data_IF_722341434134
#
_entry.id   IF_722341434134
#
_cell.length_a   1.000
_cell.length_b   1.000
_cell.length_c   1.000
_cell.angle_alpha   90.00
_cell.angle_beta   90.00
_cell.angle_gamma   90.00
#
_symmetry.space_group_name_H-M   'P 1'
#
loop_
_entity.id
_entity.type
_entity.pdbx_description
1 polymer ?
#
# COMPACT_ATOMS: atom_id res chain seq x y z
N UNK A 1 34.54 10.48 42.99
CA UNK A 1 33.88 10.18 41.83
C UNK A 1 34.12 10.72 40.77
N UNK A 2 34.02 9.85 39.63
CA UNK A 2 34.16 9.79 38.37
C UNK A 2 32.58 11.07 37.85
N UNK A 3 32.84 11.72 36.77
CA UNK A 3 31.85 12.30 36.33
C UNK A 3 31.34 11.48 35.28
N UNK A 4 30.01 11.00 35.19
CA UNK A 4 28.79 10.41 34.54
C UNK A 4 28.23 11.10 33.30
N UNK A 5 28.33 11.05 32.41
CA UNK A 5 27.13 11.74 31.42
C UNK A 5 26.30 10.51 31.19
N UNK A 6 24.96 10.49 30.25
CA UNK A 6 24.05 10.08 29.53
C UNK A 6 23.27 10.84 28.67
N UNK A 7 23.65 9.84 27.13
CA UNK A 7 23.65 10.87 26.38
C UNK A 7 22.79 10.38 25.14
N UNK A 8 22.58 11.11 23.48
CA UNK A 8 21.65 10.02 22.75
C UNK A 8 23.34 9.46 21.69
N UNK A 9 24.68 9.41 21.96
CA UNK A 9 25.82 9.33 21.29
C UNK A 9 26.20 10.54 21.52
N UNK A 10 28.07 10.61 20.75
CA UNK A 10 28.40 11.72 20.37
C UNK A 10 27.95 12.31 19.18
N UNK A 11 28.31 13.79 19.31
CA UNK A 11 28.00 14.78 17.97
C UNK A 11 29.17 14.64 16.96
N UNK A 12 30.17 14.28 17.78
CA UNK A 12 31.65 13.91 16.82
C UNK A 12 32.69 13.70 17.64
N UNK A 13 33.70 12.45 16.95
CA UNK A 13 34.72 11.77 17.49
C UNK A 13 35.69 13.28 18.39
N UNK A 14 35.55 14.03 18.46
CA UNK A 14 36.10 15.21 19.44
C UNK A 14 35.60 15.48 20.49
N UNK A 15 34.05 15.26 20.40
CA UNK A 15 33.52 15.19 21.49
C UNK A 15 33.64 13.77 22.63
N UNK A 16 34.00 12.33 21.40
CA UNK A 16 34.10 11.23 22.32
C UNK A 16 36.19 11.38 23.03
N UNK A 17 36.87 11.38 22.41
CA UNK A 17 38.16 11.92 22.97
C UNK A 17 38.79 12.86 23.86
N UNK A 18 37.04 14.08 23.92
CA UNK A 18 37.06 14.68 24.90
C UNK A 18 36.96 14.50 26.37
N UNK A 19 35.39 13.21 26.41
CA UNK A 19 35.15 12.38 27.32
C UNK A 19 36.25 11.46 27.91
N UNK A 20 36.73 10.67 26.58
CA UNK A 20 38.22 9.77 27.01
C UNK A 20 38.99 10.55 28.34
N UNK A 21 39.56 11.69 27.24
CA UNK A 21 40.82 11.96 28.52
C UNK A 21 40.37 13.06 29.73
N UNK A 22 39.15 13.34 29.61
CA UNK A 22 38.73 13.95 30.75
C UNK A 22 38.23 12.71 31.65
N UNK A 23 38.56 11.26 31.57
CA UNK A 23 37.62 9.82 32.23
C UNK A 23 36.56 10.16 32.79
N UNK A 24 35.80 10.77 32.06
CA UNK A 24 33.99 10.83 32.17
C UNK A 24 33.63 9.61 31.47
N UNK A 25 32.83 8.79 32.39
CA UNK A 25 31.71 8.14 32.12
C UNK A 25 30.77 8.12 31.78
N UNK A 26 30.98 7.97 29.93
CA UNK A 26 29.63 7.78 29.27
C UNK A 26 28.71 6.59 28.93
N UNK A 27 27.42 6.83 29.31
CA UNK A 27 26.48 5.92 28.55
C UNK A 27 26.05 6.28 27.44
N UNK A 28 25.93 5.85 26.53
CA UNK A 28 25.13 6.45 24.94
C UNK A 28 23.84 5.23 25.38
N UNK A 29 22.43 6.14 24.71
CA UNK A 29 20.99 5.83 24.64
C UNK A 29 21.20 4.85 23.47
N UNK A 30 21.93 4.78 22.75
CA UNK A 30 21.46 3.45 21.40
C UNK A 30 22.30 1.91 22.32
N UNK A 31 23.28 2.13 23.37
CA UNK A 31 23.45 1.02 24.28
C UNK A 31 22.59 0.28 25.13
N UNK A 32 21.57 1.38 25.23
CA UNK A 32 20.30 1.00 25.88
C UNK A 32 19.11 0.75 24.77
N UNK A 33 18.62 -0.05 24.28
CA UNK A 33 16.89 -0.11 23.62
C UNK A 33 16.25 0.66 25.10
N UNK A 34 15.68 2.09 24.72
CA UNK A 34 14.84 2.56 25.62
C UNK A 34 13.38 2.22 25.35
N UNK A 35 13.40 0.97 24.56
CA UNK A 35 11.92 0.76 24.62
C UNK A 35 12.39 -0.53 25.25
N UNK A 36 11.42 -0.90 26.46
CA UNK A 36 11.24 -2.17 27.05
C UNK A 36 10.44 -3.15 25.57
N UNK A 37 10.60 -4.67 26.69
CA UNK A 37 9.93 -5.65 25.20
C UNK A 37 8.55 -5.70 25.22
N UNK A 38 8.09 -5.00 25.65
CA UNK A 38 6.54 -4.78 25.81
C UNK A 38 5.81 -3.68 24.70
N UNK A 39 6.47 -2.82 25.06
CA UNK A 39 6.53 -1.39 24.44
C UNK A 39 7.29 -1.98 22.89
N UNK A 40 8.00 -2.93 22.40
CA UNK A 40 8.57 -3.55 21.40
C UNK A 40 7.71 -3.72 20.76
N UNK A 41 7.16 -5.09 21.39
CA UNK A 41 5.79 -5.90 21.29
C UNK A 41 4.64 -4.88 20.31
N UNK A 42 4.58 -3.88 21.28
CA UNK A 42 3.83 -2.96 20.95
C UNK A 42 3.86 -2.60 19.38
N UNK A 43 4.99 -1.55 19.22
CA UNK A 43 5.12 -0.58 18.34
C UNK A 43 5.31 -1.83 17.03
N UNK A 44 5.95 -3.30 17.35
CA UNK A 44 5.62 -4.13 15.87
C UNK A 44 4.60 -4.82 15.69
N UNK A 45 3.31 -4.90 16.86
CA UNK A 45 2.09 -5.63 15.85
C UNK A 45 1.50 -4.60 16.03
N UNK A 46 1.79 -2.86 16.35
CA UNK A 46 0.71 -1.53 15.45
C UNK A 46 1.17 -1.07 13.84
N UNK A 47 2.67 -1.35 13.85
CA UNK A 47 2.49 -1.72 12.84
C UNK A 47 2.52 -2.94 11.39
N UNK A 48 2.34 -4.04 12.10
CA UNK A 48 2.29 -4.86 11.32
C UNK A 48 0.04 -4.93 10.80
N UNK A 49 -0.47 -4.77 12.04
CA UNK A 49 -1.72 -4.32 12.02
C UNK A 49 -1.81 -3.07 11.00
N UNK A 50 -1.01 -2.48 10.48
CA UNK A 50 -1.70 -0.96 10.18
C UNK A 50 -1.47 -1.72 9.11
N UNK A 51 -0.21 -2.12 8.49
CA UNK A 51 0.19 -2.76 7.19
C UNK A 51 -1.41 -3.73 6.81
N UNK A 52 -1.76 -4.09 7.51
CA UNK A 52 -2.70 -5.33 7.43
C UNK A 52 -4.13 -4.28 6.99
N UNK A 53 -4.64 -3.80 7.83
CA UNK A 53 -5.59 -2.84 6.92
C UNK A 53 -5.48 -2.36 6.31
N UNK A 54 -4.57 -1.69 6.08
CA UNK A 54 -4.50 -1.16 4.73
C UNK A 54 -4.73 -1.94 3.55
N UNK A 55 -3.64 -3.30 3.23
CA UNK A 55 -4.26 -4.08 2.67
C UNK A 55 -5.66 -4.74 2.45
N UNK A 56 -6.39 -4.94 3.37
CA UNK A 56 -7.72 -5.35 3.54
C UNK A 56 -8.82 -4.50 3.31
N UNK A 57 -8.76 -3.06 4.00
CA UNK A 57 -9.86 -2.17 3.40
C UNK A 57 -9.52 -1.83 2.04
N UNK A 58 -8.65 -1.95 1.29
CA UNK A 58 -8.07 -2.16 -0.64
C UNK A 58 -8.62 -3.39 -1.10
N UNK A 59 -9.18 -4.61 -0.26
CA UNK A 59 -9.81 -5.68 -1.18
C UNK A 59 -10.94 -5.66 -0.32
N UNK A 60 -11.66 -5.16 0.76
CA UNK A 60 -13.08 -5.31 1.04
C UNK A 60 -14.09 -3.65 0.53
N UNK A 61 -13.44 -2.61 0.49
CA UNK A 61 -14.35 -1.57 -0.20
C UNK A 61 -14.77 -1.85 -1.48
N UNK A 62 -16.10 -1.44 -1.38
CA UNK A 62 -16.53 -1.57 -2.88
C UNK A 62 -15.33 -0.93 -3.96
N UNK A 63 -15.18 -1.45 -5.34
CA UNK A 63 -14.66 -0.57 -6.36
C UNK A 63 -15.71 0.94 -6.66
N UNK A 64 -15.30 1.58 -6.76
CA UNK A 64 -15.77 2.69 -7.21
C UNK A 64 -16.21 2.41 -9.05
N UNK A 65 -16.92 3.48 -9.54
CA UNK A 65 -16.76 3.04 -10.86
C UNK A 65 -15.82 3.90 -11.57
N UNK A 66 -15.14 2.81 -12.53
CA UNK A 66 -13.76 2.83 -12.92
C UNK A 66 -13.93 3.06 -14.84
N UNK A 67 -13.58 4.26 -15.20
CA UNK A 67 -13.58 5.12 -16.53
C UNK A 67 -12.65 3.76 -17.53
N UNK A 68 -12.73 3.59 -18.23
CA UNK A 68 -11.31 2.42 -19.64
C UNK A 68 -10.07 2.68 -19.12
N UNK A 69 -10.42 4.74 -19.00
CA UNK A 69 -8.83 5.11 -19.14
C UNK A 69 -8.78 5.07 -17.71
N UNK A 70 -9.15 5.02 -16.52
CA UNK A 70 -8.64 4.45 -15.36
C UNK A 70 -8.28 3.09 -15.14
N UNK A 71 -9.34 2.16 -15.86
CA UNK A 71 -8.54 0.90 -16.06
C UNK A 71 -7.59 0.11 -16.73
N UNK A 72 -6.98 1.22 -17.28
CA UNK A 72 -5.93 1.37 -18.39
C UNK A 72 -4.78 1.97 -17.73
N UNK A 73 -4.63 2.69 -16.60
CA UNK A 73 -3.63 3.16 -15.77
C UNK A 73 -3.46 2.30 -14.81
N UNK A 74 -4.26 1.87 -14.15
CA UNK A 74 -4.11 0.48 -13.06
C UNK A 74 -3.50 -0.41 -13.85
N UNK A 75 -3.54 -0.97 -14.79
CA UNK A 75 -2.97 -1.72 -15.81
C UNK A 75 -1.87 -1.68 -15.94
N UNK A 76 -1.07 -1.03 -16.60
CA UNK A 76 0.03 -0.31 -17.11
C UNK A 76 1.19 0.03 -15.54
N UNK A 77 0.39 0.28 -14.67
CA UNK A 77 1.06 0.41 -13.48
C UNK A 77 1.44 -1.09 -12.64
N UNK A 78 0.59 -1.92 -12.73
CA UNK A 78 0.46 -2.88 -12.35
C UNK A 78 1.11 -4.21 -13.19
N UNK A 79 1.83 -4.00 -14.68
CA UNK A 79 2.27 -4.71 -15.41
C UNK A 79 3.80 -4.57 -15.30
N UNK A 80 4.28 -3.04 -15.33
CA UNK A 80 5.06 -2.79 -15.47
C UNK A 80 6.15 -2.08 -13.64
N UNK A 81 7.40 -2.54 -14.06
CA UNK A 81 8.26 -2.49 -12.95
C UNK A 81 8.59 -1.30 -12.44
N UNK A 82 8.98 -0.51 -13.30
CA UNK A 82 9.17 1.45 -13.35
C UNK A 82 8.32 1.89 -13.38
N UNK A 83 8.06 3.47 -12.42
CA UNK A 83 7.38 4.31 -13.14
C UNK A 83 7.46 4.50 -14.23
N UNK A 84 8.48 4.92 -15.24
CA UNK A 84 9.32 5.42 -16.60
C UNK A 84 8.38 4.40 -17.25
N UNK A 85 8.86 2.99 -17.59
CA UNK A 85 7.68 1.86 -18.23
C UNK A 85 6.31 2.48 -18.44
N UNK A 86 5.72 2.18 -17.05
CA UNK A 86 4.54 2.54 -16.92
C UNK A 86 3.81 3.96 -17.79
N UNK A 87 4.66 5.11 -17.70
CA UNK A 87 4.67 5.84 -18.38
C UNK A 87 4.37 5.68 -20.01
N UNK A 88 5.95 4.87 -20.39
CA UNK A 88 5.73 4.97 -21.82
C UNK A 88 4.71 3.94 -22.06
N UNK A 89 4.32 3.15 -21.71
CA UNK A 89 2.97 2.25 -21.98
C UNK A 89 2.19 2.94 -22.56
N UNK A 90 1.63 4.02 -21.38
CA UNK A 90 0.63 4.97 -21.60
C UNK A 90 0.45 5.80 -22.67
N UNK A 91 1.84 5.78 -22.88
CA UNK A 91 2.58 7.08 -24.20
C UNK A 91 2.24 8.21 -23.71
N UNK A 92 2.72 8.29 -22.17
CA UNK A 92 2.77 9.86 -21.55
C UNK A 92 4.37 9.91 -20.77
N UNK A 93 4.89 10.56 -20.15
CA UNK A 93 5.32 11.12 -19.57
C UNK A 93 5.40 10.83 -18.03
N UNK A 94 6.21 11.25 -16.97
CA UNK A 94 6.06 10.86 -15.77
C UNK A 94 5.22 11.80 -15.15
N UNK A 95 5.37 13.19 -15.46
CA UNK A 95 4.31 14.07 -14.95
C UNK A 95 2.68 13.58 -15.78
N UNK A 96 2.52 13.51 -16.29
CA UNK A 96 1.45 12.79 -16.72
C UNK A 96 0.69 11.49 -16.48
N UNK A 97 1.92 10.76 -16.15
CA UNK A 97 1.35 9.20 -15.72
C UNK A 97 1.03 10.06 -14.00
N UNK A 98 2.22 10.53 -13.38
CA UNK A 98 1.65 11.14 -11.51
C UNK A 98 0.43 11.95 -11.41
N UNK A 99 -0.26 12.55 -12.96
CA UNK A 99 -1.43 13.45 -12.41
C UNK A 99 -2.95 12.67 -12.92
N UNK A 100 -2.49 11.29 -13.54
CA UNK A 100 -3.32 10.50 -13.68
C UNK A 100 -3.09 9.69 -12.55
N UNK A 101 -2.54 8.84 -11.85
CA UNK A 101 -2.57 8.44 -10.25
C UNK A 101 -3.41 9.62 -9.86
N UNK A 102 -2.83 10.77 -9.14
CA UNK A 102 -3.25 11.76 -8.37
C UNK A 102 -5.07 11.78 -8.37
N UNK A 103 -5.33 11.66 -9.86
CA UNK A 103 -6.90 11.54 -9.83
C UNK A 103 -7.73 10.37 -9.40
N UNK A 104 -7.10 9.13 -9.84
CA UNK A 104 -7.42 8.38 -9.13
C UNK A 104 -6.97 8.02 -7.34
N UNK A 105 -6.04 8.76 -7.08
CA UNK A 105 -6.13 9.10 -5.38
C UNK A 105 -7.42 9.85 -5.04
N UNK A 106 -7.71 10.73 -5.85
CA UNK A 106 -8.96 11.85 -5.22
C UNK A 106 -10.28 11.01 -5.46
N UNK A 107 -10.13 10.38 -6.05
CA UNK A 107 -11.39 9.29 -6.69
C UNK A 107 -11.25 8.41 -5.38
N UNK A 108 -10.52 8.01 -4.51
CA UNK A 108 -10.98 6.85 -3.32
C UNK A 108 -9.81 5.60 -3.89
N UNK A 109 -9.57 5.71 -5.35
CA UNK A 109 -9.26 3.95 -5.87
C UNK A 109 -7.71 4.06 -5.60
N UNK A 110 -6.99 4.66 -5.42
CA UNK A 110 -5.93 4.55 -4.68
C UNK A 110 -5.46 5.00 -3.86
N UNK A 111 -4.53 5.15 -2.66
CA UNK A 111 -5.04 4.90 -1.82
C UNK A 111 -3.42 6.09 -1.55
N UNK A 112 -3.35 7.24 -0.56
CA UNK A 112 -1.93 8.11 -0.48
C UNK A 112 -0.64 6.92 -0.43
N UNK A 113 -0.44 6.58 -1.27
CA UNK A 113 1.03 5.61 -1.15
C UNK A 113 2.40 6.47 -1.69
N UNK A 114 3.82 6.89 -0.80
CA UNK A 114 4.97 7.35 -1.50
C UNK A 114 5.68 6.60 -2.27
N UNK A 115 6.18 5.02 -2.17
CA UNK A 115 6.58 4.33 -3.27
C UNK A 115 5.72 4.20 -5.05
N UNK A 116 6.41 3.77 -5.81
CA UNK A 116 5.98 3.84 -6.87
C UNK A 116 5.63 1.80 -6.81
N UNK A 117 6.73 1.36 -6.16
CA UNK A 117 6.38 -0.10 -5.24
C UNK A 117 5.13 -0.58 -4.66
N UNK A 118 4.50 0.33 -4.09
CA UNK A 118 3.38 0.38 -3.37
C UNK A 118 1.90 0.70 -4.26
N UNK A 119 2.78 1.30 -5.58
CA UNK A 119 1.34 1.39 -6.16
C UNK A 119 1.15 0.70 -6.88
N UNK A 120 2.06 -0.14 -7.80
CA UNK A 120 2.34 -1.38 -8.81
C UNK A 120 1.57 -2.39 -7.67
N UNK A 121 1.83 -2.69 -6.42
CA UNK A 121 1.29 -3.83 -5.70
C UNK A 121 -0.59 -3.40 -5.36
N UNK A 122 -0.35 -2.15 -5.32
CA UNK A 122 -1.79 -1.50 -4.97
C UNK A 122 -2.84 -1.85 -6.45
N UNK A 123 -2.30 -1.32 -7.53
CA UNK A 123 -2.87 -1.59 -8.80
C UNK A 123 -3.29 -3.09 -9.16
N UNK A 124 -2.13 -4.03 -9.08
CA UNK A 124 -2.17 -5.04 -8.93
C UNK A 124 -3.52 -5.89 -8.23
N UNK A 125 -4.16 -5.34 -7.01
CA UNK A 125 -4.68 -6.06 -6.51
C UNK A 125 -6.12 -5.69 -6.39
N UNK A 126 -6.35 -4.20 -7.27
CA UNK A 126 -7.39 -3.92 -7.95
C UNK A 126 -7.94 -4.25 -8.89
N UNK A 127 -6.98 -4.46 -10.45
CA UNK A 127 -7.05 -5.10 -11.37
C UNK A 127 -7.95 -6.51 -10.76
N UNK A 128 -7.29 -7.52 -10.04
CA UNK A 128 -8.00 -8.89 -9.88
C UNK A 128 -9.41 -8.51 -9.19
N UNK A 129 -8.91 -7.35 -8.63
CA UNK A 129 -10.93 -7.17 -7.70
C UNK A 129 -11.55 -6.78 -9.20
N UNK A 130 -11.47 -6.14 -9.88
CA UNK A 130 -12.61 -5.68 -10.77
C UNK A 130 -12.75 -6.89 -11.66
N UNK A 131 -11.71 -7.58 -11.93
CA UNK A 131 -11.68 -8.69 -13.19
C UNK A 131 -12.73 -10.18 -12.61
N UNK A 132 -12.00 -10.00 -10.72
CA UNK A 132 -13.33 -10.85 -10.41
C UNK A 132 -14.59 -10.25 -9.81
N UNK A 133 -14.84 -8.98 -9.41
CA UNK A 133 -16.23 -8.62 -9.78
C UNK A 133 -17.06 -8.84 -11.31
N UNK A 134 -16.28 -8.41 -12.41
CA UNK A 134 -16.61 -8.44 -13.54
C UNK A 134 -16.76 -10.22 -13.99
N UNK A 135 -16.40 -10.98 -14.00
CA UNK A 135 -16.66 -12.13 -13.84
C UNK A 135 -17.96 -12.98 -13.18
N UNK A 136 -17.90 -12.08 -11.69
CA UNK A 136 -18.99 -12.54 -10.68
C UNK A 136 -20.20 -12.36 -11.61
N UNK A 137 -20.32 -10.87 -12.20
CA UNK A 137 -21.77 -10.04 -12.18
C UNK A 137 -21.87 -10.99 -13.46
N UNK A 138 -21.05 -10.64 -14.45
CA UNK A 138 -21.94 -12.40 -16.15
C UNK A 138 -21.89 -13.80 -15.36
N UNK A 139 -21.37 -14.25 -14.56
CA UNK A 139 -22.12 -15.50 -14.23
C UNK A 139 -23.62 -15.40 -13.66
N UNK A 140 -23.52 -14.23 -12.60
CA UNK A 140 -24.83 -13.91 -12.35
C UNK A 140 -25.70 -13.51 -13.31
N UNK A 141 -25.72 -12.55 -14.20
CA UNK A 141 -26.25 -12.53 -15.53
C UNK A 141 -26.77 -13.94 -16.25
N UNK A 142 -25.86 -14.54 -16.71
CA UNK A 142 -26.39 -15.90 -17.25
C UNK A 142 -26.96 -16.87 -16.45
N UNK A 143 -26.94 -16.70 -15.45
CA UNK A 143 -28.34 -18.25 -14.58
C UNK A 143 -29.30 -17.30 -14.31
N UNK A 144 -29.23 -15.80 -14.36
CA UNK A 144 -30.83 -15.43 -14.64
C UNK A 144 -31.51 -15.25 -15.33
N UNK A 145 -30.34 -15.34 -17.30
CA UNK A 145 -31.66 -15.46 -18.09
C UNK A 145 -31.64 -17.17 -18.18
N UNK A 146 -31.00 -18.20 -17.71
CA UNK A 146 -31.74 -18.95 -17.62
C UNK A 146 -32.63 -19.33 -16.95
N UNK A 147 -32.83 -19.04 -15.52
CA UNK A 147 -33.90 -18.99 -14.67
C UNK A 147 -35.08 -19.03 -15.74
N UNK A 148 -35.63 -17.38 -16.32
CA UNK A 148 -35.95 -16.81 -16.88
C UNK A 148 -36.90 -17.79 -18.14
N UNK A 149 -35.66 -18.33 -18.89
CA UNK A 149 -35.75 -19.56 -19.69
C UNK A 149 -36.96 -20.46 -19.27
N UNK A 150 -36.62 -20.76 -18.65
CA UNK A 150 -37.07 -22.27 -17.82
C UNK A 150 -38.12 -22.04 -17.18
N UNK A 151 -38.71 -21.10 -16.74
CA UNK A 151 -39.88 -20.18 -16.07
C UNK A 151 -41.05 -19.94 -17.55
N UNK A 152 -40.56 -19.56 -18.15
CA UNK A 152 -41.46 -19.39 -19.70
C UNK A 152 -41.68 -20.20 -20.46
N UNK A 153 -40.50 -21.45 -20.09
CA UNK A 153 -41.28 -23.10 -20.81
C UNK A 153 -42.23 -23.87 -20.12
N UNK A 154 -41.85 -23.56 -18.76
CA UNK A 154 -42.87 -24.29 -17.76
C UNK A 154 -44.15 -23.53 -18.05
N UNK A 155 -44.57 -21.94 -18.16
CA UNK A 155 -45.51 -21.62 -18.47
C UNK A 155 -45.98 -22.05 -19.51
N UNK A 156 -45.70 -22.47 -20.79
CA UNK A 156 -46.13 -22.11 -21.80
C UNK A 156 -46.35 -24.48 -22.27
N UNK A 157 -45.85 -24.94 -20.97
CA UNK A 157 -46.26 -26.34 -21.26
C UNK A 157 -47.63 -26.75 -20.07
N UNK A 158 -47.87 -26.05 -19.26
CA UNK A 158 -49.07 -25.84 -18.63
C UNK A 158 -50.12 -25.45 -19.00
#
# INVERSE_FOLDING_TARGET
MKPLVVCKGFVDDAAKAAAEELKVKVIELSDQFLVDAEELEVIVRESVENILDEYIESILTPLPELSKEDLEVLKDLAENPTITEAAKALNTDILGLLNRVNRLKRKGVLPKTRSYGDLRRRSKILLYKFMFEKRISNVVERLEKILSSIEEKRKNDA
#
